data_IF_488017383019
#
_entry.id   IF_488017383019
#
_cell.length_a   1.000
_cell.length_b   1.000
_cell.length_c   1.000
_cell.angle_alpha   90.00
_cell.angle_beta   90.00
_cell.angle_gamma   90.00
#
_symmetry.space_group_name_H-M   'P 1'
#
loop_
_entity.id
_entity.type
_entity.pdbx_description
1 polymer ?
#
# COMPACT_ATOMS: atom_id res chain seq x y z
N UNK A 1 14.36 0.71 11.40
CA UNK A 1 13.48 1.46 9.89
C UNK A 1 14.62 0.44 8.67
N UNK A 2 15.46 1.18 8.64
CA UNK A 2 16.51 0.82 7.07
C UNK A 2 16.47 -0.35 7.10
N UNK A 3 16.41 -1.39 7.79
CA UNK A 3 16.30 -3.02 6.74
C UNK A 3 14.87 -3.39 6.54
N UNK A 4 13.82 -2.82 7.16
CA UNK A 4 12.33 -2.99 6.79
C UNK A 4 12.50 -2.01 5.13
N UNK A 5 12.92 -0.76 5.09
CA UNK A 5 12.98 -0.42 3.94
C UNK A 5 13.88 -0.96 2.52
N UNK A 6 14.98 -1.58 3.18
CA UNK A 6 15.79 -2.63 1.76
C UNK A 6 15.23 -4.01 1.54
N UNK A 7 14.43 -4.52 2.57
CA UNK A 7 13.41 -5.65 1.92
C UNK A 7 12.24 -5.24 1.40
N UNK A 8 11.82 -3.70 1.59
CA UNK A 8 10.69 -3.81 1.12
C UNK A 8 10.77 -2.44 -0.51
N UNK A 9 12.19 -2.81 -0.89
CA UNK A 9 12.43 -2.15 -2.40
C UNK A 9 11.82 -2.76 -3.38
N UNK A 10 11.52 -3.81 -3.50
CA UNK A 10 10.53 -4.15 -4.52
C UNK A 10 8.76 -4.09 -4.71
N UNK A 11 8.37 -4.04 -2.92
CA UNK A 11 7.52 -2.85 -3.31
C UNK A 11 7.61 -1.89 -3.37
N UNK A 12 8.17 -0.97 -2.95
CA UNK A 12 8.36 0.59 -3.22
C UNK A 12 8.60 0.66 -5.18
N UNK A 13 8.96 0.06 -5.50
CA UNK A 13 8.51 -0.30 -7.63
C UNK A 13 7.65 -0.56 -8.00
N UNK A 14 7.07 -1.33 -6.81
CA UNK A 14 5.64 -1.86 -7.91
C UNK A 14 4.68 -0.55 -7.24
N UNK A 15 4.59 0.11 -5.69
CA UNK A 15 4.10 1.36 -5.47
C UNK A 15 4.12 2.29 -6.51
N UNK A 16 5.12 2.48 -6.71
CA UNK A 16 5.26 3.49 -8.03
C UNK A 16 5.16 2.91 -9.42
N UNK A 17 5.14 2.00 -9.47
CA UNK A 17 4.12 1.59 -11.12
C UNK A 17 2.74 1.89 -10.97
N UNK A 18 2.01 1.01 -9.58
CA UNK A 18 0.71 1.36 -8.98
C UNK A 18 0.08 2.73 -9.59
N UNK A 19 1.09 3.78 -8.54
CA UNK A 19 1.05 4.97 -8.67
C UNK A 19 0.85 5.42 -9.83
N UNK A 20 2.08 5.43 -10.58
CA UNK A 20 1.67 6.24 -12.48
C UNK A 20 1.06 5.04 -13.17
N UNK A 21 0.51 3.85 -13.29
CA UNK A 21 -0.99 3.41 -13.68
C UNK A 21 -1.83 3.76 -13.26
N UNK A 22 -2.36 4.35 -12.48
CA UNK A 22 -3.28 5.08 -11.29
C UNK A 22 -3.49 6.26 -12.18
N UNK A 23 -2.29 7.39 -12.11
CA UNK A 23 -1.97 8.32 -13.00
C UNK A 23 -2.83 8.31 -14.41
N UNK A 24 -1.93 6.88 -15.15
CA UNK A 24 -2.41 6.90 -16.69
C UNK A 24 -3.86 6.64 -16.52
N UNK A 25 -4.81 6.15 -16.15
CA UNK A 25 -6.06 5.80 -16.03
C UNK A 25 -6.36 7.05 -15.93
N UNK A 26 -6.22 7.87 -14.75
CA UNK A 26 -6.93 9.49 -14.80
C UNK A 26 -6.75 10.02 -16.08
N UNK A 27 -5.94 9.89 -16.83
CA UNK A 27 -5.13 10.80 -17.55
C UNK A 27 -5.77 10.51 -19.48
N UNK A 28 -5.98 9.13 -18.99
CA UNK A 28 -6.28 8.36 -20.42
C UNK A 28 -8.03 8.64 -20.06
N UNK A 29 -8.74 9.31 -19.33
CA UNK A 29 -10.16 9.26 -19.07
C UNK A 29 -11.38 8.11 -19.08
N UNK A 30 -10.24 7.10 -17.87
CA UNK A 30 -11.15 6.02 -17.42
C UNK A 30 -12.25 5.55 -16.77
N UNK A 31 -13.10 5.39 -17.08
CA UNK A 31 -14.31 5.53 -16.11
C UNK A 31 -13.99 5.10 -15.13
N UNK A 32 -14.14 5.44 -13.91
CA UNK A 32 -13.53 4.80 -12.21
C UNK A 32 -14.67 3.96 -11.87
N UNK A 33 -15.83 3.49 -12.56
CA UNK A 33 -16.90 2.59 -12.31
C UNK A 33 -15.90 1.31 -12.58
N UNK A 34 -15.13 1.14 -13.93
CA UNK A 34 -14.40 0.50 -14.93
C UNK A 34 -13.28 0.00 -14.10
N UNK A 35 -12.45 1.15 -13.72
CA UNK A 35 -11.03 0.87 -13.84
C UNK A 35 -10.46 1.09 -12.28
N UNK A 36 -11.55 1.51 -11.33
CA UNK A 36 -10.60 1.60 -9.75
C UNK A 36 -10.20 0.29 -8.95
N UNK A 37 -10.48 -1.00 -9.29
CA UNK A 37 -10.14 -2.02 -8.93
C UNK A 37 -8.61 -2.27 -9.99
N UNK A 38 -8.10 -1.67 -11.32
CA UNK A 38 -6.76 -1.62 -11.49
C UNK A 38 -6.18 -0.94 -10.85
N UNK A 39 -4.46 -1.10 -10.69
CA UNK A 39 -3.53 -0.48 -10.35
C UNK A 39 -4.06 -0.11 -8.70
N UNK A 40 -4.86 -1.04 -7.86
CA UNK A 40 -5.60 -0.14 -6.71
C UNK A 40 -3.97 -0.48 -5.40
N UNK A 41 -3.86 0.68 -5.58
CA UNK A 41 -2.80 0.65 -4.49
C UNK A 41 -2.94 0.06 -2.51
N UNK A 42 -4.46 0.40 -2.72
CA UNK A 42 -4.61 -0.15 -1.48
C UNK A 42 -4.78 -1.82 -1.07
N UNK A 43 -5.33 -2.73 -2.50
CA UNK A 43 -4.92 -4.03 -2.41
C UNK A 43 -3.92 -4.60 -2.74
N UNK A 44 -2.63 -3.94 -3.27
CA UNK A 44 -1.53 -4.17 -3.57
C UNK A 44 -0.81 -4.24 -2.12
N UNK A 45 -1.06 -3.14 -1.39
CA UNK A 45 -0.20 -3.00 0.13
C UNK A 45 -0.61 -4.06 0.62
N UNK A 46 -1.81 -4.59 0.56
CA UNK A 46 -1.99 -5.54 1.89
C UNK A 46 -1.76 -6.62 1.50
N UNK A 47 -2.01 -7.23 0.38
CA UNK A 47 -0.76 -8.30 -0.67
C UNK A 47 0.12 -8.20 -0.09
N UNK A 48 0.64 -7.15 -0.29
CA UNK A 48 2.49 -7.23 -0.18
C UNK A 48 2.68 -7.43 1.32
N UNK A 49 1.52 -6.53 2.43
CA UNK A 49 1.96 -6.56 3.71
C UNK A 49 2.02 -8.57 4.18
N UNK A 50 1.27 -8.81 3.86
CA UNK A 50 0.46 -10.46 3.85
C UNK A 50 1.93 -11.25 3.58
N UNK A 51 2.43 -11.33 2.27
CA UNK A 51 3.29 -11.98 1.63
C UNK A 51 5.20 -11.57 2.60
N UNK A 52 5.14 -10.17 2.16
CA UNK A 52 6.22 -10.00 2.86
C UNK A 52 6.61 -10.29 4.54
N UNK A 53 5.59 -10.56 5.17
CA UNK A 53 5.56 -11.03 6.39
C UNK A 53 5.63 -12.20 6.54
N UNK A 54 5.11 -13.18 5.60
CA UNK A 54 4.96 -14.49 5.69
C UNK A 54 6.34 -14.92 5.25
N UNK A 55 6.77 -14.34 3.87
CA UNK A 55 8.17 -14.57 3.53
C UNK A 55 9.16 -14.48 4.54
N UNK A 56 9.43 -13.13 5.15
CA UNK A 56 10.27 -12.73 6.38
C UNK A 56 10.36 -13.86 8.06
N UNK A 57 9.07 -14.18 7.88
CA UNK A 57 9.00 -15.32 9.26
C UNK A 57 9.67 -16.24 8.59
N UNK A 58 9.79 -17.09 7.55
CA UNK A 58 10.65 -18.12 7.05
C UNK A 58 12.11 -18.17 6.58
N UNK A 59 12.19 -17.18 5.75
CA UNK A 59 13.76 -17.35 5.23
C UNK A 59 14.34 -16.11 5.64
N UNK A 60 13.54 -14.91 6.77
CA UNK A 60 14.59 -13.76 7.52
C UNK A 60 14.03 -14.24 9.08
N UNK A 61 13.98 -15.26 10.06
CA UNK A 61 13.75 -15.64 11.11
C UNK A 61 12.52 -14.04 11.53
N UNK A 62 11.87 -13.52 10.90
CA UNK A 62 11.76 -12.30 11.95
C UNK A 62 10.38 -12.75 12.48
N UNK A 63 10.22 -12.11 13.84
CA UNK A 63 9.64 -12.03 14.84
C UNK A 63 8.15 -11.46 14.65
N UNK A 64 6.91 -11.49 15.51
CA UNK A 64 5.84 -10.95 14.95
C UNK A 64 5.71 -9.24 15.22
N UNK A 65 6.82 -8.72 16.26
CA UNK A 65 6.77 -7.33 15.96
C UNK A 65 7.57 -6.98 14.76
N UNK A 66 8.45 -7.76 14.86
CA UNK A 66 9.22 -7.27 13.30
C UNK A 66 8.14 -7.34 11.83
N UNK A 67 7.47 -8.17 12.04
CA UNK A 67 6.68 -8.19 10.88
C UNK A 67 5.09 -7.41 10.94
N UNK A 68 4.50 -6.56 11.78
CA UNK A 68 4.20 -5.84 11.94
C UNK A 68 4.33 -4.68 11.96
N UNK A 69 5.46 -3.91 12.29
CA UNK A 69 5.89 -2.94 11.79
C UNK A 69 6.70 -3.07 10.33
N UNK A 70 6.74 -4.31 9.75
CA UNK A 70 7.51 -4.29 7.96
C UNK A 70 5.16 -3.84 7.50
N UNK A 71 4.62 -4.64 7.66
CA UNK A 71 3.44 -4.12 7.38
C UNK A 71 2.80 -2.47 7.95
N UNK A 72 3.03 -2.36 8.96
CA UNK A 72 3.05 -0.76 9.28
C UNK A 72 3.46 0.02 8.17
N UNK A 73 4.87 -0.11 8.17
CA UNK A 73 5.93 0.70 7.28
C UNK A 73 5.59 1.11 5.69
N UNK A 74 4.89 -0.48 5.65
CA UNK A 74 4.42 -0.44 3.81
C UNK A 74 3.26 0.41 3.61
N UNK A 75 2.23 0.21 4.60
CA UNK A 75 0.83 0.94 4.63
C UNK A 75 1.18 2.37 4.85
N UNK A 76 1.60 3.02 6.04
CA UNK A 76 2.23 4.52 5.57
C UNK A 76 3.11 4.76 4.34
N UNK A 77 3.74 3.73 3.64
CA UNK A 77 4.14 4.43 2.76
C UNK A 77 3.39 4.85 1.46
N UNK A 78 2.10 3.73 1.72
CA UNK A 78 1.01 4.01 0.45
C UNK A 78 0.16 4.84 1.01
N UNK A 79 0.01 5.06 2.25
CA UNK A 79 -0.74 6.16 2.52
C UNK A 79 -0.39 7.77 2.02
N UNK A 80 0.86 7.90 2.36
CA UNK A 80 1.98 8.79 1.98
C UNK A 80 1.27 8.95 0.20
N UNK A 81 1.45 8.13 -0.32
CA UNK A 81 1.45 8.33 -1.72
C UNK A 81 0.13 8.33 -2.34
N UNK A 82 -0.66 8.28 -1.92
CA UNK A 82 -2.47 8.59 -2.05
C UNK A 82 -2.58 9.89 -1.31
N UNK A 83 -1.84 10.32 -0.19
CA UNK A 83 -2.01 11.76 -0.04
C UNK A 83 -1.96 12.74 -0.89
N UNK A 84 -0.46 12.71 -0.67
CA UNK A 84 0.45 13.07 -2.12
C UNK A 84 0.11 13.47 -3.31
N UNK A 85 -0.76 12.27 -3.70
CA UNK A 85 -1.63 11.99 -5.10
C UNK A 85 -2.43 13.11 -5.46
N UNK A 86 -3.52 13.15 -4.05
CA UNK A 86 -4.90 13.51 -4.16
C UNK A 86 -4.61 15.03 -3.81
N UNK A 87 -3.44 15.28 -3.16
CA UNK A 87 -2.88 16.88 -2.76
C UNK A 87 -2.68 17.36 -4.30
N UNK A 88 -2.02 16.50 -5.33
CA UNK A 88 -1.29 17.18 -6.40
C UNK A 88 -2.46 16.98 -7.55
N UNK A 89 -3.25 16.20 -7.51
CA UNK A 89 -4.47 16.43 -8.47
C UNK A 89 -5.50 17.65 -8.03
N UNK A 90 -6.08 17.92 -6.74
CA UNK A 90 -6.32 19.53 -6.07
C UNK A 90 -5.27 20.27 -6.93
N UNK A 91 -4.27 20.22 -6.63
CA UNK A 91 -3.47 21.63 -6.64
C UNK A 91 -3.29 21.47 -8.21
N UNK A 92 -3.08 20.45 -9.19
CA UNK A 92 -3.62 20.78 -10.39
C UNK A 92 -4.83 21.23 -11.26
N UNK A 93 -5.77 20.97 -10.57
CA UNK A 93 -6.97 20.96 -10.77
C UNK A 93 -7.61 20.08 -11.62
N UNK A 94 -7.10 19.37 -11.55
CA UNK A 94 -7.65 17.78 -12.31
C UNK A 94 -8.33 16.74 -11.63
N UNK A 95 -9.02 16.21 -12.47
CA UNK A 95 -10.10 14.67 -11.74
C UNK A 95 -9.26 13.74 -12.03
N UNK A 96 -9.13 13.11 -11.05
CA UNK A 96 -8.10 11.50 -11.08
C UNK A 96 -8.93 10.88 -10.20
N UNK A 97 -8.47 9.54 -10.33
CA UNK A 97 -8.38 8.47 -9.48
C UNK A 97 -8.15 8.92 -7.95
N UNK A 98 -7.83 9.81 -7.39
CA UNK A 98 -7.14 9.86 -6.17
C UNK A 98 -7.97 11.04 -5.79
N UNK A 99 -8.84 11.88 -6.22
CA UNK A 99 -10.12 13.10 -5.88
C UNK A 99 -11.17 12.48 -6.55
N UNK A 100 -11.52 11.54 -6.56
CA UNK A 100 -12.59 11.04 -7.18
C UNK A 100 -13.44 10.96 -5.88
N UNK A 101 -15.10 11.16 -5.85
CA UNK A 101 -15.90 11.01 -4.31
C UNK A 101 -15.58 9.86 -4.08
N UNK A 102 -16.16 8.58 -4.79
CA UNK A 102 -16.00 7.46 -4.18
C UNK A 102 -14.82 7.29 -4.00
N UNK A 103 -13.55 7.37 -4.01
CA UNK A 103 -12.56 7.24 -3.75
C UNK A 103 -11.87 8.02 -2.23
N UNK A 104 -12.79 8.90 -1.99
CA UNK A 104 -12.84 9.81 -0.67
C UNK A 104 -14.11 8.96 0.44
N UNK A 105 -15.07 8.27 -0.08
CA UNK A 105 -15.94 7.87 0.45
C UNK A 105 -16.93 8.98 0.87
N UNK A 106 -17.55 10.14 -0.31
CA UNK A 106 -18.41 11.18 -0.22
C UNK A 106 -19.07 10.63 -1.65
N UNK A 107 -20.30 11.15 -1.53
CA UNK A 107 -21.28 11.10 -2.83
C UNK A 107 -21.12 12.20 -4.01
N UNK A 108 -20.20 13.55 -3.71
CA UNK A 108 -20.04 14.33 -4.58
C UNK A 108 -18.59 15.09 -4.61
N UNK A 109 -18.56 16.23 -5.20
CA UNK A 109 -16.87 16.25 -4.94
C UNK A 109 -16.88 17.17 -3.72
N UNK A 110 -15.87 17.39 -3.17
CA UNK A 110 -15.78 18.40 -2.45
C UNK A 110 -14.03 19.13 -2.28
N UNK A 111 -13.93 19.96 -1.59
CA UNK A 111 -13.11 21.04 -1.82
C UNK A 111 -11.77 20.40 -1.10
N UNK A 112 -10.30 20.89 -1.23
CA UNK A 112 -9.09 19.71 -0.94
C UNK A 112 -8.77 19.72 0.34
N UNK A 113 -9.61 20.79 1.35
CA UNK A 113 -9.16 20.80 2.43
C UNK A 113 -9.66 19.63 3.16
N UNK A 114 -11.13 19.35 2.86
CA UNK A 114 -11.89 18.31 3.20
C UNK A 114 -11.29 16.90 2.69
N UNK A 115 -10.94 17.13 1.48
CA UNK A 115 -10.37 16.00 0.92
C UNK A 115 -9.09 14.90 1.53
N UNK A 116 -8.43 16.37 2.08
CA UNK A 116 -6.91 16.05 2.77
C UNK A 116 -6.99 15.44 3.77
N UNK A 117 -8.08 16.26 4.62
CA UNK A 117 -8.54 15.53 6.33
C UNK A 117 -8.99 14.45 6.33
N UNK A 118 -10.00 14.06 5.38
CA UNK A 118 -10.00 12.91 5.10
C UNK A 118 -9.09 11.74 4.80
N UNK A 119 -8.18 11.96 3.77
CA UNK A 119 -7.00 10.86 3.60
C UNK A 119 -6.02 11.18 5.07
N UNK A 120 -6.10 12.12 5.56
CA UNK A 120 -5.26 12.40 7.21
C UNK A 120 -5.68 10.94 7.88
N UNK A 121 -7.09 10.67 7.91
CA UNK A 121 -6.83 9.64 8.72
C UNK A 121 -6.83 7.91 8.30
N UNK A 122 -6.77 8.24 6.27
CA UNK A 122 -5.43 7.14 6.10
C UNK A 122 -4.69 6.70 6.63
N UNK A 123 -3.93 7.91 6.88
CA UNK A 123 -2.10 8.00 7.33
C UNK A 123 -2.18 7.15 8.83
N UNK A 124 -2.84 6.73 9.57
CA UNK A 124 -3.09 5.71 10.75
C UNK A 124 -3.90 5.21 10.16
N UNK A 125 -4.98 4.94 9.52
CA UNK A 125 -6.02 3.55 9.87
C UNK A 125 -5.06 2.69 8.53
N UNK A 126 -4.29 3.15 7.65
CA UNK A 126 -3.58 2.30 6.90
C UNK A 126 -2.81 1.46 7.34
N UNK A 127 -1.58 2.67 8.08
CA UNK A 127 -0.80 1.09 8.50
C UNK A 127 -0.98 0.40 9.70
N UNK A 128 -2.01 0.84 10.48
CA UNK A 128 -2.76 -0.38 11.29
C UNK A 128 -3.80 -1.58 10.59
N UNK A 129 -3.97 -1.16 9.25
CA UNK A 129 -4.88 -2.02 8.48
C UNK A 129 -3.53 -3.25 8.07
N UNK A 130 -2.85 -2.55 7.53
CA UNK A 130 -1.57 -3.73 6.94
C UNK A 130 -0.38 -4.50 7.95
N UNK A 131 -0.54 -3.53 9.21
CA UNK A 131 -0.45 -4.22 10.38
C UNK A 131 -0.86 -5.51 10.48
N UNK A 132 -2.41 -5.59 11.18
CA UNK A 132 -2.87 -6.62 11.29
C UNK A 132 -2.94 -7.70 9.95
N UNK A 133 -2.52 -7.32 8.68
CA UNK A 133 -2.92 -8.04 7.56
C UNK A 133 -0.98 -8.53 7.35
N UNK A 134 -0.04 -8.03 7.79
CA UNK A 134 1.11 -8.64 8.05
C UNK A 134 1.51 -9.43 9.35
N UNK A 135 0.10 -9.25 10.36
CA UNK A 135 0.01 -10.05 11.38
C UNK A 135 -0.25 -11.30 10.91
N UNK A 136 -1.35 -11.33 10.22
CA UNK A 136 -2.11 -12.69 9.38
C UNK A 136 -0.80 -13.75 8.32
N UNK A 137 -0.16 -12.59 7.44
CA UNK A 137 1.02 -12.99 6.81
C UNK A 137 2.05 -14.18 7.54
N UNK A 138 2.17 -13.08 8.78
CA UNK A 138 3.32 -13.92 9.74
C UNK A 138 2.61 -15.20 10.17
N UNK A 139 1.92 -15.42 10.35
CA UNK A 139 1.09 -16.67 10.91
C UNK A 139 0.84 -17.91 9.91
N UNK A 140 0.76 -17.05 8.42
CA UNK A 140 0.55 -18.35 7.43
C UNK A 140 1.98 -18.38 7.11
N UNK A 141 3.19 -17.55 7.55
CA UNK A 141 4.54 -18.26 7.49
C UNK A 141 5.03 -19.54 7.59
N UNK A 142 4.26 -19.51 8.80
CA UNK A 142 4.40 -20.76 9.81
C UNK A 142 4.06 -22.42 8.98
N UNK A 143 3.59 -22.22 7.79
CA UNK A 143 3.50 -23.26 7.32
C UNK A 143 3.86 -23.64 5.92
N UNK A 144 5.20 -22.45 5.54
CA UNK A 144 5.87 -22.33 4.75
C UNK A 144 6.81 -23.82 4.59
N UNK A 145 7.33 -23.89 3.95
CA UNK A 145 8.59 -24.86 3.53
C UNK A 145 9.92 -24.19 3.85
N UNK A 146 11.13 -25.30 4.88
CA UNK A 146 12.24 -24.29 5.08
C UNK A 146 12.95 -24.54 3.83
N UNK A 147 13.42 -23.38 4.83
CA UNK A 147 14.97 -22.95 3.34
C UNK A 147 15.63 -24.03 3.07
N UNK A 148 15.82 -24.84 2.20
CA UNK A 148 17.08 -25.89 1.74
C UNK A 148 18.08 -24.98 2.33
N UNK A 149 19.03 -25.79 3.12
CA UNK A 149 20.57 -24.93 3.01
C UNK A 149 21.23 -25.42 2.23
N UNK A 150 21.97 -24.23 1.37
CA UNK A 150 22.59 -24.23 0.39
C UNK A 150 23.63 -25.79 0.82
N UNK A 151 24.47 -26.35 0.28
CA UNK A 151 25.46 -26.94 -0.02
C UNK A 151 26.78 -26.28 0.43
N UNK A 152 27.30 -26.79 1.62
CA UNK A 152 28.72 -25.43 1.99
C UNK A 152 29.24 -25.94 0.46
N UNK A 153 30.14 -24.03 0.26
CA UNK A 153 30.61 -24.46 -0.81
C UNK A 153 31.88 -24.40 -0.15
#
# INVERSE_FOLDING_TARGET
MTENLRVARFYFVLLGLFTVGRWAQSLGQVEYAKGHHVFSIVTLTLLSSTYFAAFCRKWRGYTLLQAVMLGMTLGLAAQIVIFTSTALSYALGMHTFFNHPRALNVETEVPMNEALLRRAGGLVAGPISNGVAAFLGWLMGAVLPERKASPAA
#
